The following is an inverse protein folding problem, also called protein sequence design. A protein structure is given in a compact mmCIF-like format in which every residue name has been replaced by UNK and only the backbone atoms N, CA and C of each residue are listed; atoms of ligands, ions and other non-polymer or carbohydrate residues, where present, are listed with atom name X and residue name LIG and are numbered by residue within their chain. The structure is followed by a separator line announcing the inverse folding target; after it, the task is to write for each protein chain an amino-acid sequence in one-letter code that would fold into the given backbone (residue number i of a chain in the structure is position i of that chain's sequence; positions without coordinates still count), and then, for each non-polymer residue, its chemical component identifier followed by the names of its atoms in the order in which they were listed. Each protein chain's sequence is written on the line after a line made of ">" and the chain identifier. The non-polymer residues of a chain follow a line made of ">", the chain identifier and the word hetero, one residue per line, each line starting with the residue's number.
data_IF_004769656752
#
_entry.id   IF_004769656752
#
_cell.length_a   1.000
_cell.length_b   1.000
_cell.length_c   1.000
_cell.angle_alpha   90.00
_cell.angle_beta   90.00
_cell.angle_gamma   90.00
#
_symmetry.space_group_name_H-M   'P 1'
#
loop_
_entity.id
_entity.type
_entity.pdbx_description
1 polymer ?
#
# COMPACT_ATOMS: atom_id res chain seq x y z
N UNK A 1 -14.00 18.54 7.65
CA UNK A 1 -13.26 18.55 6.63
C UNK A 1 -12.45 17.68 6.37
N UNK A 2 -11.39 17.52 7.08
CA UNK A 2 -10.12 16.65 7.06
C UNK A 2 -10.43 14.98 6.85
N UNK A 3 -11.79 14.73 8.06
CA UNK A 3 -11.98 13.28 8.19
C UNK A 3 -12.34 12.30 6.53
N UNK A 4 -12.80 13.15 5.97
CA UNK A 4 -12.71 12.73 4.05
C UNK A 4 -11.70 12.05 3.55
N UNK A 5 -10.17 13.09 3.96
CA UNK A 5 -8.93 12.85 2.96
C UNK A 5 -8.63 11.76 3.63
N UNK A 6 -7.31 10.88 3.08
CA UNK A 6 -6.72 9.59 3.97
C UNK A 6 -5.20 10.49 5.20
N UNK A 7 -5.42 11.30 4.60
CA UNK A 7 -4.01 12.42 4.77
C UNK A 7 -4.13 13.60 4.54
N UNK A 8 -4.39 14.81 5.98
CA UNK A 8 -4.85 16.21 5.09
C UNK A 8 -3.74 16.93 4.15
N UNK A 9 -2.35 16.11 3.77
CA UNK A 9 -1.69 16.95 2.49
C UNK A 9 -2.44 16.40 1.30
N UNK A 10 -3.20 15.33 0.75
CA UNK A 10 -4.14 15.20 -0.06
C UNK A 10 -4.89 16.15 -0.53
N UNK A 11 -5.08 17.33 0.03
CA UNK A 11 -5.76 18.49 -0.48
C UNK A 11 -4.87 19.67 -0.96
N UNK A 12 -4.25 19.29 -1.21
CA UNK A 12 -3.04 19.80 -2.11
C UNK A 12 -3.18 19.59 -3.29
N UNK A 13 -3.93 18.28 -3.89
CA UNK A 13 -3.98 18.29 -5.15
C UNK A 13 -5.27 19.78 -5.91
N UNK A 14 -5.71 19.79 -4.91
CA UNK A 14 -6.77 21.18 -5.38
C UNK A 14 -5.93 21.96 -5.49
N UNK A 15 -4.92 22.71 -4.77
CA UNK A 15 -3.89 23.30 -5.13
C UNK A 15 -3.18 22.98 -6.69
N UNK A 16 -2.21 22.12 -6.91
CA UNK A 16 -1.92 21.72 -8.15
C UNK A 16 -2.83 22.10 -9.03
N UNK A 17 -4.19 20.76 -9.12
CA UNK A 17 -4.68 20.76 -10.48
C UNK A 17 -5.34 22.77 -10.25
N UNK A 18 -5.99 23.54 -9.43
CA UNK A 18 -5.78 24.84 -9.81
C UNK A 18 -4.93 25.32 -10.18
N UNK A 19 -3.41 25.26 -9.67
CA UNK A 19 -2.35 25.62 -10.57
C UNK A 19 -1.86 25.52 -11.82
N UNK A 20 -2.72 24.67 -12.07
CA UNK A 20 -2.10 24.03 -13.63
C UNK A 20 -3.43 24.45 -14.60
N UNK A 21 -4.58 25.04 -14.35
CA UNK A 21 -5.61 25.37 -14.91
C UNK A 21 -5.09 26.71 -15.07
N UNK A 22 -4.53 27.97 -14.01
CA UNK A 22 -4.21 28.67 -14.11
C UNK A 22 -3.05 29.07 -15.03
N UNK A 23 -2.17 28.53 -14.58
CA UNK A 23 -1.24 28.74 -15.86
C UNK A 23 -1.48 28.43 -17.33
N UNK A 24 -2.53 27.34 -17.66
CA UNK A 24 -3.23 27.12 -18.68
C UNK A 24 -3.90 28.37 -19.40
N UNK A 25 -4.71 28.73 -18.58
CA UNK A 25 -5.62 30.39 -18.72
C UNK A 25 -4.26 31.61 -18.81
N UNK A 26 -3.42 31.72 -17.98
CA UNK A 26 -2.43 32.82 -18.31
C UNK A 26 -1.79 32.33 -19.31
N UNK A 27 -1.60 30.85 -19.99
CA UNK A 27 -0.67 31.14 -21.22
C UNK A 27 -1.75 31.24 -22.79
N UNK A 28 -2.66 31.46 -22.41
CA UNK A 28 -3.39 31.35 -23.49
C UNK A 28 -4.08 33.12 -23.46
N UNK A 29 -4.03 33.62 -22.16
CA UNK A 29 -4.03 35.13 -21.96
C UNK A 29 -2.81 35.72 -22.74
N UNK A 30 -1.62 35.35 -22.62
CA UNK A 30 -0.71 35.75 -22.81
C UNK A 30 -0.18 35.31 -24.39
N UNK A 31 -0.71 34.11 -25.34
CA UNK A 31 -0.67 34.09 -26.75
C UNK A 31 -1.71 35.40 -27.13
N UNK A 32 -3.15 36.24 -26.33
CA UNK A 32 -3.80 36.96 -27.16
C UNK A 32 -2.92 37.80 -27.12
N UNK A 33 -2.43 38.69 -25.85
CA UNK A 33 -1.80 39.63 -25.39
C UNK A 33 -0.31 39.80 -26.66
N UNK A 34 0.14 39.01 -26.60
CA UNK A 34 1.48 38.77 -27.49
C UNK A 34 0.84 39.15 -28.95
N UNK A 35 -0.26 39.02 -29.58
CA UNK A 35 -1.03 39.31 -30.77
C UNK A 35 -0.91 40.89 -30.92
N UNK A 36 -1.15 41.62 -29.49
CA UNK A 36 -1.85 43.01 -29.94
C UNK A 36 -0.81 44.00 -29.18
N UNK A 37 0.12 43.27 -28.34
CA UNK A 37 0.73 44.84 -27.28
C UNK A 37 2.17 44.94 -28.14
N UNK A 38 3.09 45.84 -27.97
CA UNK A 38 4.30 46.18 -28.08
C UNK A 38 5.46 44.97 -27.67
N UNK A 39 5.75 43.92 -28.35
CA UNK A 39 6.79 42.60 -27.61
C UNK A 39 7.98 43.38 -26.56
N UNK A 40 8.61 44.03 -27.49
CA UNK A 40 9.81 44.63 -27.08
C UNK A 40 9.64 45.03 -25.64
N UNK A 41 8.40 46.25 -25.31
CA UNK A 41 8.40 46.46 -24.24
C UNK A 41 7.78 45.97 -23.13
N UNK A 42 7.15 44.48 -23.76
CA UNK A 42 6.51 43.60 -22.66
C UNK A 42 7.81 42.51 -22.41
N UNK A 43 8.49 42.51 -22.98
CA UNK A 43 9.68 41.08 -22.77
C UNK A 43 10.73 42.13 -21.94
N UNK A 44 11.05 43.15 -22.53
CA UNK A 44 11.82 44.30 -21.58
C UNK A 44 11.34 44.07 -20.04
N UNK A 45 9.95 44.24 -19.80
CA UNK A 45 9.58 44.35 -18.65
C UNK A 45 9.82 42.84 -17.68
N UNK A 46 9.11 41.93 -18.85
CA UNK A 46 9.49 40.06 -18.15
C UNK A 46 10.68 40.16 -17.85
N UNK A 47 11.83 40.39 -18.65
CA UNK A 47 13.47 40.23 -18.42
C UNK A 47 13.81 41.13 -17.03
N UNK A 48 13.06 42.13 -17.40
CA UNK A 48 13.50 43.12 -16.00
C UNK A 48 12.71 42.63 -14.57
N UNK A 49 12.08 42.22 -14.70
CA UNK A 49 11.18 41.24 -14.04
C UNK A 49 12.02 40.41 -13.52
N UNK A 50 12.08 39.56 -13.90
CA UNK A 50 13.06 38.49 -13.76
C UNK A 50 14.88 38.50 -13.37
N UNK A 51 15.31 39.73 -13.77
CA UNK A 51 16.34 39.88 -13.40
C UNK A 51 16.33 40.62 -12.34
N UNK A 52 15.43 41.82 -11.72
CA UNK A 52 15.38 42.43 -10.58
C UNK A 52 15.09 41.76 -9.50
N UNK A 53 13.93 40.42 -9.85
CA UNK A 53 13.85 39.32 -8.56
C UNK A 53 14.83 38.69 -8.35
N UNK A 54 15.38 38.23 -9.14
CA UNK A 54 16.85 37.43 -9.70
C UNK A 54 17.86 38.10 -8.81
N UNK A 55 17.85 39.61 -8.79
CA UNK A 55 18.94 40.55 -8.13
C UNK A 55 19.15 40.58 -6.68
N UNK A 56 17.64 40.74 -6.36
CA UNK A 56 16.74 40.86 -5.41
C UNK A 56 17.12 39.39 -4.16
N UNK A 57 17.01 38.30 -4.91
CA UNK A 57 17.29 37.15 -4.54
C UNK A 57 19.05 37.18 -4.37
N UNK A 58 19.64 37.31 -5.00
CA UNK A 58 21.01 37.12 -5.43
C UNK A 58 21.42 37.87 -3.54
N UNK A 59 21.14 39.22 -3.39
CA UNK A 59 21.80 40.11 -2.69
C UNK A 59 20.99 40.07 -1.17
N UNK A 60 19.75 39.20 -1.56
CA UNK A 60 18.93 39.24 0.12
C UNK A 60 17.98 38.05 0.65
N UNK A 61 18.30 36.88 -0.77
CA UNK A 61 17.22 36.04 -0.48
C UNK A 61 17.93 35.06 0.74
N UNK A 62 19.15 35.18 0.94
CA UNK A 62 19.73 34.08 2.22
C UNK A 62 19.28 34.80 3.53
N UNK A 63 18.81 36.21 3.55
CA UNK A 63 18.34 36.57 5.01
C UNK A 63 16.85 35.96 4.92
N UNK A 64 16.46 36.42 3.97
CA UNK A 64 14.44 36.26 4.29
C UNK A 64 14.65 35.08 3.94
N UNK A 65 15.30 34.31 3.45
CA UNK A 65 14.98 32.45 3.87
C UNK A 65 15.29 32.04 5.10
N UNK A 66 16.63 32.54 5.89
CA UNK A 66 16.60 32.44 7.03
C UNK A 66 15.12 33.05 7.89
N UNK A 67 14.67 34.03 7.48
CA UNK A 67 13.66 34.70 8.68
C UNK A 67 12.62 33.94 8.85
N UNK A 68 12.37 32.79 8.04
CA UNK A 68 11.49 32.19 7.64
C UNK A 68 11.64 30.77 7.89
N UNK A 69 12.88 30.20 8.03
CA UNK A 69 12.97 28.91 8.80
C UNK A 69 12.98 28.94 9.83
N UNK A 70 11.86 27.38 10.67
CA UNK A 70 12.04 27.41 12.11
C UNK A 70 13.74 27.38 12.73
N UNK A 71 13.41 28.60 13.78
CA UNK A 71 15.09 28.37 14.36
C UNK A 71 15.01 27.74 15.96
N UNK A 72 13.90 27.22 16.59
CA UNK A 72 13.98 26.70 17.65
C UNK A 72 13.76 25.30 18.26
N UNK A 73 13.44 24.51 17.18
CA UNK A 73 14.01 23.56 17.85
C UNK A 73 14.97 21.95 17.35
N UNK A 74 16.05 22.50 16.80
CA UNK A 74 17.15 22.03 16.30
C UNK A 74 18.25 21.57 17.00
N UNK A 75 18.45 23.12 18.10
CA UNK A 75 19.61 23.26 18.74
C UNK A 75 19.15 22.64 19.79
N UNK A 76 18.44 22.52 20.55
CA UNK A 76 17.72 21.25 21.76
C UNK A 76 18.20 19.89 21.17
N UNK A 77 17.83 19.42 20.01
CA UNK A 77 18.17 17.98 19.07
C UNK A 77 19.85 17.53 18.87
N UNK A 78 20.07 18.51 18.02
CA UNK A 78 21.18 18.22 17.76
C UNK A 78 22.80 19.17 17.85
N UNK A 79 22.56 19.86 18.86
CA UNK A 79 23.30 20.85 20.04
C UNK A 79 23.66 22.17 18.79
N UNK A 80 24.81 23.26 18.84
CA UNK A 80 24.74 24.34 19.25
C UNK A 80 25.32 24.55 17.54
N UNK A 81 25.90 24.13 17.02
CA UNK A 81 26.80 24.43 15.85
C UNK A 81 25.58 23.12 14.55
N UNK A 82 24.68 22.27 14.74
CA UNK A 82 23.74 21.65 13.81
C UNK A 82 22.63 22.50 13.18
N UNK A 83 22.12 23.83 14.04
CA UNK A 83 21.46 24.86 13.11
C UNK A 83 22.10 25.90 12.03
N UNK A 84 23.30 26.23 12.07
CA UNK A 84 24.55 26.92 11.23
C UNK A 84 23.94 25.67 9.99
N UNK A 85 25.10 24.53 10.24
CA UNK A 85 25.28 23.40 9.21
C UNK A 85 23.75 23.32 8.29
N UNK A 86 22.70 23.00 8.93
CA UNK A 86 21.62 22.78 8.73
C UNK A 86 20.51 24.06 7.43
N UNK A 87 21.31 24.95 8.06
CA UNK A 87 20.52 26.46 7.43
C UNK A 87 21.35 26.28 6.17
N UNK A 88 22.82 26.38 6.56
CA UNK A 88 23.39 26.75 5.39
C UNK A 88 23.19 25.42 4.25
N UNK A 89 23.03 24.12 4.44
CA UNK A 89 22.47 23.23 3.35
C UNK A 89 21.24 23.51 3.13
N UNK A 90 19.95 24.33 3.54
CA UNK A 90 18.99 24.71 3.08
C UNK A 90 19.23 25.81 2.16
N UNK A 91 19.73 26.58 2.46
CA UNK A 91 20.33 27.55 1.54
C UNK A 91 20.62 27.37 0.76
N UNK A 92 22.01 26.39 0.29
CA UNK A 92 22.65 25.96 -0.59
C UNK A 92 21.46 25.68 -1.58
N UNK A 93 20.65 24.47 -0.95
CA UNK A 93 19.79 23.56 -2.09
C UNK A 93 18.68 25.08 -2.51
N UNK A 94 18.16 25.56 -1.56
CA UNK A 94 17.17 26.71 -2.34
C UNK A 94 17.73 27.42 -3.62
N UNK A 95 18.79 27.88 -2.69
CA UNK A 95 19.64 28.48 -3.75
C UNK A 95 19.88 28.66 -5.39
N UNK A 96 20.60 26.80 -5.65
CA UNK A 96 20.33 26.02 -6.66
C UNK A 96 18.93 25.83 -7.35
N UNK A 97 18.31 25.65 -6.67
CA UNK A 97 16.74 25.19 -7.24
C UNK A 97 16.63 26.99 -8.15
N UNK A 98 16.77 28.01 -7.41
CA UNK A 98 16.46 29.45 -7.65
C UNK A 98 17.29 29.88 -9.00
N UNK A 99 18.55 29.60 -9.05
CA UNK A 99 19.15 29.07 -10.49
C UNK A 99 18.59 28.73 -11.77
N UNK A 100 17.68 28.04 -11.51
CA UNK A 100 17.13 26.93 -12.16
C UNK A 100 15.96 27.43 -13.04
N UNK A 101 15.09 27.76 -11.90
CA UNK A 101 14.43 28.91 -12.16
C UNK A 101 14.21 29.56 -13.19
N UNK A 102 15.14 30.73 -13.04
CA UNK A 102 15.98 31.81 -13.40
C UNK A 102 16.44 31.31 -14.84
N UNK A 103 16.99 30.37 -14.99
CA UNK A 103 17.73 29.80 -16.64
C UNK A 103 16.45 29.45 -17.40
N UNK A 104 15.21 28.55 -16.42
CA UNK A 104 14.01 28.36 -17.33
C UNK A 104 12.86 29.65 -17.59
N UNK A 105 13.25 30.67 -17.04
CA UNK A 105 12.42 32.03 -17.07
C UNK A 105 13.32 32.80 -18.35
N UNK A 106 14.46 32.98 -18.01
CA UNK A 106 15.41 33.28 -19.53
C UNK A 106 15.01 32.22 -20.54
N UNK A 107 14.90 31.14 -20.62
CA UNK A 107 15.02 30.02 -22.25
C UNK A 107 13.16 30.69 -22.38
N UNK A 108 12.16 30.62 -21.75
CA UNK A 108 11.15 30.76 -21.78
C UNK A 108 10.76 32.17 -22.59
N UNK A 109 11.23 32.89 -21.88
CA UNK A 109 11.45 34.75 -22.38
C UNK A 109 11.89 34.80 -23.89
N UNK A 110 13.29 33.88 -24.14
CA UNK A 110 14.17 34.12 -25.35
C UNK A 110 12.88 32.81 -26.66
N UNK A 111 12.38 32.12 -26.35
CA UNK A 111 11.57 31.38 -27.08
C UNK A 111 10.07 32.38 -27.17
N UNK A 112 9.73 32.97 -26.16
CA UNK A 112 8.52 34.20 -26.44
C UNK A 112 9.07 35.16 -27.53
N UNK A 113 10.39 35.51 -27.32
CA UNK A 113 11.08 36.76 -28.34
C UNK A 113 11.28 35.76 -29.56
N UNK A 114 11.45 34.82 -30.00
CA UNK A 114 11.45 34.37 -31.32
C UNK A 114 10.30 34.15 -32.10
N UNK A 115 9.29 33.77 -31.21
CA UNK A 115 7.76 33.66 -31.38
C UNK A 115 7.31 34.75 -32.54
N UNK A 116 7.78 35.95 -31.87
CA UNK A 116 7.21 37.43 -32.21
C UNK A 116 7.74 38.17 -33.43
N UNK A 117 9.41 37.85 -33.09
CA UNK A 117 10.16 38.38 -34.36
C UNK A 117 10.46 37.85 -35.90
N UNK A 118 9.91 36.36 -35.33
CA UNK A 118 10.72 35.42 -36.39
C UNK A 118 8.93 35.29 -36.91
N UNK A 119 7.95 35.30 -36.63
CA UNK A 119 6.61 34.37 -37.07
C UNK A 119 6.35 33.34 -36.77
N UNK A 120 7.02 33.01 -35.78
CA UNK A 120 6.84 31.38 -35.45
C UNK A 120 5.33 30.52 -35.15
N UNK A 121 4.94 29.44 -35.64
CA UNK A 121 4.02 29.06 -35.15
C UNK A 121 3.94 29.32 -33.77
N UNK A 122 2.54 29.12 -33.10
CA UNK A 122 2.46 28.69 -31.42
C UNK A 122 2.77 27.48 -31.48
N UNK A 123 1.96 26.69 -32.29
CA UNK A 123 2.77 25.25 -32.05
C UNK A 123 3.96 24.88 -31.65
N UNK A 124 5.14 25.71 -31.86
CA UNK A 124 6.57 25.34 -31.89
C UNK A 124 6.70 26.14 -30.42
N UNK A 125 6.20 27.10 -30.09
CA UNK A 125 6.02 27.55 -28.92
C UNK A 125 5.39 26.55 -27.56
N UNK A 126 3.91 26.32 -27.80
CA UNK A 126 3.87 24.92 -27.25
C UNK A 126 4.66 23.22 -26.77
N UNK A 127 5.14 23.26 -28.20
CA UNK A 127 6.05 21.89 -27.96
C UNK A 127 7.23 22.46 -26.82
N UNK A 128 7.93 23.45 -27.50
CA UNK A 128 8.90 23.84 -26.54
C UNK A 128 9.19 23.79 -24.66
N UNK A 129 7.63 24.30 -24.73
CA UNK A 129 7.53 24.41 -23.07
C UNK A 129 6.74 23.08 -22.79
N UNK A 130 6.32 22.39 -23.31
CA UNK A 130 6.32 20.93 -22.77
C UNK A 130 7.53 20.33 -23.20
N UNK A 131 8.50 20.43 -23.36
CA UNK A 131 9.86 19.90 -23.43
C UNK A 131 10.60 20.57 -21.98
N UNK A 132 10.61 21.71 -21.94
CA UNK A 132 10.47 22.32 -20.73
C UNK A 132 10.05 21.76 -19.45
N UNK A 133 9.31 21.81 -19.19
CA UNK A 133 8.19 21.21 -18.43
C UNK A 133 8.69 20.12 -18.34
N UNK A 134 8.64 19.12 -18.98
CA UNK A 134 9.31 17.61 -19.24
C UNK A 134 11.08 17.16 -18.77
N UNK A 135 11.32 18.14 -19.01
CA UNK A 135 12.77 18.11 -18.33
C UNK A 135 12.78 18.94 -17.08
N UNK A 136 12.43 19.89 -16.49
CA UNK A 136 12.18 20.44 -15.26
C UNK A 136 11.85 19.41 -14.18
N UNK A 137 10.22 18.32 -14.39
CA UNK A 137 9.91 17.48 -13.70
C UNK A 137 11.12 16.36 -13.86
N UNK A 138 11.36 15.92 -14.65
CA UNK A 138 12.75 14.56 -15.22
C UNK A 138 14.08 14.67 -13.77
N UNK A 139 14.45 16.49 -14.02
CA UNK A 139 15.63 16.49 -13.26
C UNK A 139 14.65 16.61 -11.71
N UNK A 140 14.16 17.41 -11.49
CA UNK A 140 13.58 16.76 -10.03
C UNK A 140 13.31 15.31 -9.62
N UNK A 141 12.34 15.23 -10.35
CA UNK A 141 12.55 13.17 -10.50
C UNK A 141 13.89 12.30 -9.76
N UNK A 142 14.80 12.79 -10.96
CA UNK A 142 15.74 12.41 -10.88
C UNK A 142 16.61 12.58 -9.15
N UNK A 143 16.78 14.28 -8.76
CA UNK A 143 17.20 14.14 -7.56
C UNK A 143 16.53 13.80 -6.49
N UNK A 144 15.21 13.30 -6.34
CA UNK A 144 14.42 12.90 -5.53
C UNK A 144 14.46 11.07 -5.69
N UNK A 145 14.69 10.47 -6.58
CA UNK A 145 15.06 9.02 -6.87
C UNK A 145 16.08 8.30 -6.62
N UNK A 146 17.46 9.46 -7.19
CA UNK A 146 18.74 9.10 -6.95
C UNK A 146 19.75 10.88 -6.53
N UNK A 147 19.03 11.43 -5.21
CA UNK A 147 20.14 12.28 -4.76
C UNK A 147 21.35 12.32 -5.14
N UNK A 148 22.08 13.23 -5.46
CA UNK A 148 23.78 13.38 -5.61
C UNK A 148 24.23 13.32 -4.04
N UNK A 149 25.20 12.58 -3.61
CA UNK A 149 26.07 12.10 -2.37
C UNK A 149 26.22 13.70 -1.52
N UNK A 150 26.33 14.60 -2.17
CA UNK A 150 26.81 15.79 -1.91
C UNK A 150 25.22 16.78 -0.94
N UNK A 151 24.00 16.09 -1.24
CA UNK A 151 23.15 16.53 -1.07
C UNK A 151 22.60 16.01 0.62
N UNK A 152 23.27 14.82 1.08
CA UNK A 152 23.00 14.45 2.55
C UNK A 152 21.62 13.45 2.36
N UNK A 153 21.05 13.65 0.61
CA UNK A 153 19.83 13.25 1.14
C UNK A 153 19.97 11.27 0.93
N UNK A 154 19.25 10.49 1.77
CA UNK A 154 19.55 8.83 1.18
C UNK A 154 18.72 8.71 0.08
N UNK A 155 19.37 7.46 -0.72
CA UNK A 155 18.32 7.10 -2.09
C UNK A 155 17.68 6.79 -1.78
N UNK A 156 15.76 6.63 -2.37
CA UNK A 156 14.86 5.77 -1.91
C UNK A 156 14.75 4.56 -2.85
N UNK A 157 16.20 4.22 -3.33
CA UNK A 157 16.11 3.23 -3.94
C UNK A 157 17.02 2.30 -3.28
N UNK A 158 16.92 0.80 -2.79
CA UNK A 158 17.98 -0.28 -2.81
C UNK A 158 18.49 -0.39 -3.52
N UNK A 159 19.88 -0.92 -3.17
CA UNK A 159 21.09 -1.15 -4.26
C UNK A 159 20.44 -2.89 -4.75
N UNK A 160 20.68 -3.21 -6.02
CA UNK A 160 20.08 -4.46 -6.47
C UNK A 160 20.75 -5.06 -6.16
N UNK A 161 21.95 -5.53 -5.28
CA UNK A 161 22.57 -6.50 -4.80
C UNK A 161 21.71 -6.57 -3.60
N UNK A 162 21.28 -5.75 -2.79
CA UNK A 162 20.68 -5.86 -1.39
C UNK A 162 19.25 -6.37 -1.98
N UNK A 163 18.56 -5.78 -3.09
CA UNK A 163 16.99 -6.23 -3.28
C UNK A 163 17.74 -7.79 -4.11
N UNK A 164 18.40 -8.37 -4.85
CA UNK A 164 18.84 -9.80 -4.96
C UNK A 164 18.94 -10.70 -3.80
N UNK A 165 19.46 -10.13 -2.74
CA UNK A 165 19.66 -10.88 -2.03
C UNK A 165 18.39 -11.11 -0.82
N UNK A 166 17.70 -10.05 -0.53
CA UNK A 166 16.30 -9.88 -0.72
C UNK A 166 15.21 -10.84 -0.77
N UNK A 167 15.34 -11.15 -2.34
CA UNK A 167 14.41 -12.04 -3.19
C UNK A 167 15.09 -13.35 -3.47
N UNK A 168 16.17 -13.80 -2.77
CA UNK A 168 16.95 -14.76 -2.77
C UNK A 168 16.10 -15.71 -1.57
N UNK A 169 15.84 -17.40 -2.28
CA UNK A 169 15.64 -17.98 -1.26
C UNK A 169 16.84 -18.39 0.10
N UNK A 170 16.65 -18.41 1.24
CA UNK A 170 17.48 -18.76 2.16
C UNK A 170 17.26 -19.98 2.73
N UNK A 171 18.21 -20.62 3.69
CA UNK A 171 17.28 -21.73 4.52
C UNK A 171 16.01 -22.25 5.16
N UNK A 172 15.38 -20.94 5.30
CA UNK A 172 14.36 -21.19 5.96
C UNK A 172 13.32 -21.19 4.88
N UNK A 173 13.34 -20.79 3.88
CA UNK A 173 12.28 -20.33 2.88
C UNK A 173 12.54 -21.62 2.05
N UNK A 174 13.63 -22.12 1.89
CA UNK A 174 13.50 -23.38 1.52
C UNK A 174 13.11 -24.58 2.54
N UNK A 175 13.39 -24.78 3.42
CA UNK A 175 13.16 -25.72 4.66
C UNK A 175 11.41 -25.49 4.21
N UNK A 176 10.69 -23.94 3.99
CA UNK A 176 9.47 -23.95 4.34
C UNK A 176 9.04 -24.37 2.98
N UNK A 177 9.32 -24.15 1.72
CA UNK A 177 8.47 -24.56 0.80
C UNK A 177 8.97 -26.28 0.21
N UNK A 178 9.52 -27.07 1.05
CA UNK A 178 9.05 -28.43 1.25
C UNK A 178 8.01 -28.93 1.17
N UNK A 179 7.47 -28.08 2.53
CA UNK A 179 5.85 -28.43 2.90
C UNK A 179 5.28 -27.88 1.48
N UNK A 180 4.12 -28.59 1.29
CA UNK A 180 3.25 -28.10 0.35
C UNK A 180 1.77 -28.50 0.91
N UNK A 181 1.70 -28.22 2.08
CA UNK A 181 0.26 -28.54 2.69
C UNK A 181 -0.33 -26.91 2.78
N UNK A 182 -1.36 -26.57 2.89
CA UNK A 182 -1.84 -25.61 3.51
C UNK A 182 -1.68 -24.73 4.62
N UNK A 183 -0.62 -23.87 5.03
CA UNK A 183 -0.30 -23.66 6.38
C UNK A 183 0.32 -21.57 6.26
N UNK A 184 0.08 -21.39 7.73
CA UNK A 184 0.64 -20.44 8.10
C UNK A 184 1.56 -20.43 8.57
N UNK A 185 2.55 -19.18 8.63
CA UNK A 185 4.01 -18.96 9.73
C UNK A 185 3.54 -17.58 10.70
N UNK A 186 4.07 -17.99 11.83
CA UNK A 186 3.92 -17.21 13.37
C UNK A 186 5.49 -16.77 13.43
N UNK A 187 5.75 -15.73 12.56
CA UNK A 187 6.99 -14.87 12.60
C UNK A 187 7.16 -14.46 14.12
N UNK A 188 8.26 -14.05 15.02
CA UNK A 188 8.43 -13.56 16.06
C UNK A 188 9.13 -12.18 15.83
N UNK A 189 8.93 -10.81 16.76
CA UNK A 189 9.38 -9.82 16.98
C UNK A 189 10.48 -10.22 16.83
N UNK A 190 11.96 -9.65 15.90
CA UNK A 190 11.42 -8.57 14.85
C UNK A 190 11.47 -8.89 13.53
N UNK A 191 10.44 -10.14 13.14
CA UNK A 191 10.30 -10.71 11.82
C UNK A 191 8.43 -10.34 11.40
N UNK A 192 7.97 -10.02 12.36
CA UNK A 192 6.38 -10.17 12.52
C UNK A 192 5.47 -9.06 11.77
N UNK A 193 6.75 -7.95 11.40
CA UNK A 193 6.18 -6.69 10.47
C UNK A 193 7.02 -7.13 9.26
N UNK A 194 7.58 -7.61 8.63
CA UNK A 194 8.39 -8.14 7.79
C UNK A 194 7.09 -8.64 6.67
N UNK A 195 7.29 -7.95 5.49
CA UNK A 195 6.41 -8.40 4.44
C UNK A 195 7.46 -9.41 3.16
N UNK A 196 8.51 -9.97 3.29
CA UNK A 196 9.09 -10.82 2.65
C UNK A 196 9.11 -12.16 2.70
N UNK A 197 8.01 -12.65 3.53
CA UNK A 197 7.31 -13.97 3.56
C UNK A 197 6.65 -13.96 1.84
N UNK A 198 5.82 -13.03 1.64
CA UNK A 198 4.79 -12.92 0.66
C UNK A 198 5.34 -12.80 -0.80
N UNK A 199 6.88 -12.87 -0.99
CA UNK A 199 7.82 -12.57 -1.84
C UNK A 199 7.85 -13.97 -2.33
N UNK A 200 7.99 -15.33 -1.38
CA UNK A 200 7.71 -16.46 -1.48
C UNK A 200 6.82 -17.45 -1.67
N UNK A 201 5.37 -16.82 -1.85
CA UNK A 201 4.30 -16.61 -1.28
C UNK A 201 4.09 -17.67 0.11
N UNK A 202 4.85 -17.35 1.07
CA UNK A 202 4.49 -18.09 2.52
C UNK A 202 4.08 -17.14 3.31
N UNK A 203 2.64 -17.95 3.84
CA UNK A 203 1.43 -16.60 4.00
C UNK A 203 1.71 -16.91 5.68
N UNK A 204 1.95 -15.32 6.70
CA UNK A 204 2.16 -14.96 7.79
C UNK A 204 0.42 -14.74 8.18
N UNK A 205 0.70 -15.09 9.41
CA UNK A 205 -0.79 -14.39 10.19
C UNK A 205 -0.27 -12.99 10.90
N UNK A 206 1.31 -12.25 10.53
CA UNK A 206 1.91 -11.11 10.51
C UNK A 206 1.86 -10.08 9.43
N UNK A 207 2.50 -9.63 9.41
CA UNK A 207 2.62 -8.44 8.09
C UNK A 207 2.88 -7.25 8.57
N UNK A 208 3.28 -6.31 7.58
CA UNK A 208 2.59 -4.94 7.41
C UNK A 208 1.62 -4.57 5.93
N UNK A 209 0.53 -4.45 6.23
CA UNK A 209 -0.44 -3.59 5.62
C UNK A 209 -0.93 -2.39 5.93
N UNK A 210 -0.90 -1.50 4.92
CA UNK A 210 -1.02 0.14 5.99
C UNK A 210 -2.96 0.32 6.27
N UNK A 211 -3.38 -0.32 5.62
CA UNK A 211 -4.94 -0.37 5.18
C UNK A 211 -5.20 -1.64 6.43
N UNK A 212 -4.84 -1.83 7.54
CA UNK A 212 -5.39 -3.20 7.89
C UNK A 212 -6.89 -3.27 8.01
N UNK A 213 -7.46 -4.94 8.20
CA UNK A 213 -9.30 -4.80 7.98
C UNK A 213 -9.35 -4.44 9.92
N UNK A 214 -10.22 -3.90 10.05
CA UNK A 214 -10.85 -3.69 11.58
C UNK A 214 -11.29 -4.48 12.57
N UNK A 215 -11.69 -5.49 11.77
CA UNK A 215 -12.45 -6.80 12.42
C UNK A 215 -10.62 -7.23 13.03
N UNK A 216 -9.75 -7.52 12.22
CA UNK A 216 -8.33 -8.07 12.54
C UNK A 216 -7.53 -7.38 13.65
N UNK A 217 -7.37 -5.67 13.45
CA UNK A 217 -7.30 -5.29 14.58
C UNK A 217 -7.66 -5.02 15.55
N UNK A 218 -8.94 -4.95 15.82
CA UNK A 218 -9.81 -5.42 16.89
C UNK A 218 -9.44 -6.74 17.95
N UNK A 219 -9.19 -7.56 16.97
CA UNK A 219 -8.66 -9.05 17.77
C UNK A 219 -7.59 -9.17 18.26
N UNK A 220 -6.26 -8.58 17.33
CA UNK A 220 -5.30 -7.96 17.75
C UNK A 220 -4.86 -7.44 19.41
N UNK A 221 -5.62 -6.11 19.25
CA UNK A 221 -6.36 -5.67 20.66
C UNK A 221 -6.69 -6.27 21.95
N UNK A 222 -7.83 -7.17 21.63
CA UNK A 222 -8.31 -7.38 22.67
C UNK A 222 -8.11 -9.13 22.77
N UNK A 223 -7.84 -9.84 21.96
CA UNK A 223 -7.52 -10.86 22.04
C UNK A 223 -5.37 -11.36 22.05
N UNK A 224 -5.30 -10.96 20.51
CA UNK A 224 -3.73 -11.49 20.37
C UNK A 224 -3.95 -12.49 19.79
N UNK A 225 -2.25 -13.33 20.07
CA UNK A 225 -2.32 -14.40 19.89
C UNK A 225 -1.00 -15.42 20.96
N UNK A 226 -1.65 -14.84 22.44
CA UNK A 226 -0.81 -15.28 23.27
C UNK A 226 -1.62 -16.66 23.95
N UNK A 227 -3.28 -16.92 23.39
CA UNK A 227 -3.60 -18.34 23.79
C UNK A 227 -3.06 -19.18 22.50
N UNK A 228 -2.51 -20.37 22.85
CA UNK A 228 -2.38 -21.66 21.48
C UNK A 228 -3.00 -21.57 20.85
N UNK A 229 -4.34 -22.14 21.33
CA UNK A 229 -5.69 -22.23 20.67
C UNK A 229 -5.83 -21.32 19.31
N UNK A 230 -5.36 -20.18 19.47
CA UNK A 230 -5.82 -19.20 18.67
C UNK A 230 -4.74 -19.57 17.52
N UNK A 231 -4.30 -19.83 17.37
CA UNK A 231 -2.91 -20.26 16.26
C UNK A 231 -3.31 -21.21 15.82
N UNK A 232 -4.28 -22.26 16.73
CA UNK A 232 -4.93 -23.67 15.97
C UNK A 232 -5.76 -23.23 15.14
N UNK A 233 -6.58 -22.38 15.30
CA UNK A 233 -7.70 -21.82 14.49
C UNK A 233 -7.29 -20.69 12.92
N UNK A 234 -6.00 -20.60 13.42
CA UNK A 234 -5.50 -19.85 12.00
C UNK A 234 -4.40 -20.73 11.32
N UNK A 235 -4.86 -21.75 11.27
CA UNK A 235 -4.24 -22.77 10.48
C UNK A 235 -2.52 -22.40 10.81
N UNK A 236 -1.76 -22.17 11.75
CA UNK A 236 -0.64 -21.73 11.83
C UNK A 236 0.34 -23.08 11.92
N UNK A 237 1.22 -23.49 11.63
CA UNK A 237 2.38 -24.93 11.62
C UNK A 237 3.51 -24.45 11.83
N UNK A 238 4.03 -23.38 11.93
CA UNK A 238 5.53 -23.35 11.95
C UNK A 238 5.65 -21.64 12.86
N UNK A 239 6.48 -21.13 13.66
CA UNK A 239 6.96 -20.31 14.51
C UNK A 239 8.22 -20.21 14.51
N UNK A 240 8.56 -19.37 13.83
CA UNK A 240 9.56 -18.46 13.26
C UNK A 240 10.45 -17.54 14.21
N UNK A 241 11.27 -17.70 14.72
CA UNK A 241 12.29 -17.00 15.85
C UNK A 241 13.52 -16.58 15.76
N UNK A 242 14.24 -15.86 15.96
CA UNK A 242 16.08 -16.16 16.10
C UNK A 242 16.26 -16.44 17.64
N UNK A 243 15.33 -16.31 18.59
CA UNK A 243 15.86 -16.60 19.98
C UNK A 243 15.54 -18.23 19.91
N UNK A 244 15.74 -18.95 21.28
CA UNK A 244 15.09 -20.22 21.48
C UNK A 244 13.99 -20.02 22.07
N UNK A 245 12.67 -20.58 21.77
CA UNK A 245 11.90 -20.67 22.16
C UNK A 245 11.59 -22.03 23.03
N UNK A 246 11.04 -22.06 24.09
CA UNK A 246 10.69 -23.23 25.02
C UNK A 246 9.21 -23.46 25.43
N UNK A 247 8.57 -23.98 24.64
CA UNK A 247 7.10 -24.39 25.02
C UNK A 247 6.56 -25.68 24.71
N UNK A 248 5.65 -26.48 25.62
CA UNK A 248 5.38 -27.80 25.51
C UNK A 248 4.68 -28.25 23.72
N UNK A 249 3.57 -26.93 23.09
CA UNK A 249 3.22 -27.01 21.97
C UNK A 249 3.84 -26.91 20.89
N UNK A 250 5.34 -26.56 21.37
CA UNK A 250 6.35 -26.41 20.02
C UNK A 250 7.32 -27.21 20.01
N UNK A 251 7.84 -27.91 19.08
CA UNK A 251 8.86 -28.22 18.87
C UNK A 251 9.92 -28.38 17.62
N UNK A 252 11.39 -27.64 18.14
CA UNK A 252 12.24 -27.40 16.89
C UNK A 252 12.21 -28.44 15.86
N UNK A 253 11.86 -28.05 14.83
CA UNK A 253 12.44 -28.80 13.57
C UNK A 253 13.45 -28.61 12.44
N UNK A 254 13.79 -27.27 12.53
CA UNK A 254 14.93 -26.94 11.53
C UNK A 254 15.70 -25.38 11.97
N UNK A 255 16.75 -25.13 11.97
CA UNK A 255 17.40 -24.23 12.19
C UNK A 255 18.43 -23.95 11.07
N UNK A 256 18.31 -22.77 10.60
CA UNK A 256 19.32 -22.13 9.50
C UNK A 256 19.55 -20.33 9.32
N UNK A 257 19.75 -19.83 8.60
CA UNK A 257 20.31 -18.55 7.89
C UNK A 257 18.65 -18.01 7.70
N UNK A 258 18.49 -17.21 7.89
CA UNK A 258 17.47 -15.79 7.33
C UNK A 258 18.02 -14.81 6.91
N UNK A 259 17.79 -14.36 5.74
CA UNK A 259 18.18 -13.23 5.88
C UNK A 259 17.08 -11.86 6.16
N UNK A 260 17.73 -11.16 6.86
CA UNK A 260 16.85 -9.82 7.56
C UNK A 260 17.59 -8.87 7.76
N UNK A 261 17.32 -7.34 7.76
CA UNK A 261 18.20 -6.12 8.26
C UNK A 261 19.61 -6.20 7.63
N UNK A 262 19.56 -6.56 5.80
CA UNK A 262 20.46 -6.89 5.64
C UNK A 262 22.07 -7.74 5.90
N UNK A 263 21.59 -8.56 6.47
CA UNK A 263 22.63 -9.37 7.50
C UNK A 263 22.05 -11.15 7.29
N UNK A 264 22.39 -12.27 7.02
CA UNK A 264 22.10 -13.64 7.29
C UNK A 264 21.95 -13.68 9.25
N UNK A 265 21.01 -14.27 9.69
CA UNK A 265 20.87 -14.30 11.16
C UNK A 265 20.48 -15.86 11.16
N UNK A 266 20.50 -16.15 12.14
CA UNK A 266 20.28 -17.55 12.48
C UNK A 266 18.65 -17.87 13.17
N UNK A 267 18.06 -18.40 12.52
CA UNK A 267 16.69 -18.32 13.13
C UNK A 267 16.09 -20.11 13.11
N UNK A 268 15.51 -20.24 14.12
CA UNK A 268 14.69 -21.37 14.51
C UNK A 268 13.44 -21.93 13.81
N UNK A 269 12.64 -22.71 13.17
CA UNK A 269 11.63 -22.84 12.98
C UNK A 269 11.14 -24.58 14.11
N UNK A 270 10.25 -24.06 14.66
CA UNK A 270 9.28 -24.49 15.48
C UNK A 270 7.89 -25.16 14.96
N UNK A 271 7.54 -26.61 14.87
CA UNK A 271 6.18 -26.77 14.71
C UNK A 271 5.51 -26.87 15.44
N UNK A 272 4.46 -26.50 15.06
CA UNK A 272 2.80 -26.20 16.40
C UNK A 272 2.37 -27.90 16.56
N UNK A 273 2.52 -28.37 17.17
CA UNK A 273 2.02 -29.43 17.75
C UNK A 273 0.30 -29.50 17.59
N UNK A 274 -0.33 -28.64 17.94
CA UNK A 274 -2.07 -28.91 17.48
C UNK A 274 -2.26 -27.95 16.38
N UNK A 275 -1.40 -27.93 15.06
CA UNK A 275 -1.71 -27.66 13.56
C UNK A 275 -3.06 -28.64 13.45
N UNK A 276 -3.83 -27.59 12.98
CA UNK A 276 -4.96 -28.26 12.35
C UNK A 276 -5.27 -27.42 10.74
N UNK A 277 -5.76 -28.12 9.90
CA UNK A 277 -5.87 -27.82 8.53
C UNK A 277 -6.34 -26.59 8.28
N UNK A 278 -6.20 -25.56 7.21
CA UNK A 278 -7.43 -24.50 6.56
C UNK A 278 -8.41 -24.36 6.84
N UNK A 279 -9.35 -25.43 6.79
CA UNK A 279 -10.88 -25.73 7.16
C UNK A 279 -11.32 -27.21 7.88
N UNK A 280 -11.87 -26.97 8.22
CA UNK A 280 -12.70 -27.67 9.56
C UNK A 280 -14.17 -27.95 9.72
N UNK A 281 -14.78 -28.97 10.42
CA UNK A 281 -16.03 -28.96 10.53
C UNK A 281 -15.87 -28.71 12.32
N UNK A 282 -17.11 -28.15 12.79
CA UNK A 282 -17.26 -27.56 14.05
C UNK A 282 -17.82 -28.44 14.78
N UNK A 283 -17.91 -29.37 15.97
CA UNK A 283 -19.18 -29.93 16.58
C UNK A 283 -19.95 -29.26 16.97
N UNK A 284 -19.58 -27.98 17.77
CA UNK A 284 -20.47 -27.21 18.64
C UNK A 284 -20.30 -25.59 18.01
N UNK A 285 -21.71 -24.56 17.82
CA UNK A 285 -21.25 -23.55 17.30
C UNK A 285 -22.15 -23.16 19.46
N UNK A 286 -21.36 -21.95 19.66
CA UNK A 286 -21.91 -21.07 20.60
C UNK A 286 -22.08 -20.16 20.75
N UNK A 287 -23.03 -19.15 20.15
CA UNK A 287 -24.00 -17.94 20.14
C UNK A 287 -23.24 -16.67 21.31
N UNK A 288 -22.83 -16.31 20.86
CA UNK A 288 -21.96 -14.72 21.88
C UNK A 288 -22.79 -13.63 21.24
N UNK A 289 -23.54 -12.75 21.93
CA UNK A 289 -24.24 -11.34 20.98
C UNK A 289 -23.19 -10.35 21.22
N UNK A 290 -22.17 -10.01 22.10
CA UNK A 290 -21.47 -9.29 22.34
C UNK A 290 -20.16 -9.34 22.21
N UNK A 291 -19.49 -8.53 21.12
CA UNK A 291 -18.41 -8.63 20.85
C UNK A 291 -17.37 -8.96 22.42
N UNK A 292 -17.57 -7.89 23.11
CA UNK A 292 -16.42 -7.66 24.25
C UNK A 292 -16.37 -9.66 24.84
N UNK A 293 -17.50 -9.95 25.16
CA UNK A 293 -17.68 -11.11 25.87
C UNK A 293 -17.05 -12.24 25.26
N UNK A 294 -17.35 -12.24 23.33
CA UNK A 294 -16.46 -13.05 22.61
C UNK A 294 -15.22 -12.90 22.50
N UNK A 295 -14.64 -11.73 22.93
CA UNK A 295 -12.71 -11.51 22.98
C UNK A 295 -12.58 -12.14 24.34
N UNK A 296 -13.23 -12.19 25.56
CA UNK A 296 -13.11 -12.40 26.58
C UNK A 296 -13.28 -14.16 26.66
N UNK A 297 -14.07 -15.05 25.53
CA UNK A 297 -14.38 -16.24 25.70
C UNK A 297 -12.97 -16.56 25.03
N UNK A 298 -12.44 -15.79 23.92
CA UNK A 298 -11.73 -16.39 23.16
C UNK A 298 -10.28 -16.03 23.63
N UNK A 299 -9.64 -15.24 24.74
CA UNK A 299 -8.59 -15.37 25.09
C UNK A 299 -8.30 -15.97 26.09
N UNK A 300 -9.73 -16.63 27.17
CA UNK A 300 -9.42 -17.34 27.82
C UNK A 300 -9.66 -19.08 27.79
N UNK A 301 -10.02 -19.39 26.21
CA UNK A 301 -10.84 -20.59 25.84
C UNK A 301 -9.57 -21.87 25.96
N UNK A 302 -9.39 -22.39 26.43
CA UNK A 302 -8.96 -23.74 26.68
C UNK A 302 -9.13 -24.77 25.68
N UNK A 303 -10.09 -24.97 24.76
CA UNK A 303 -11.17 -25.78 23.99
C UNK A 303 -10.37 -25.47 23.06
N UNK A 304 -10.45 -26.91 21.99
CA UNK A 304 -10.13 -26.52 20.85
C UNK A 304 -10.84 -25.93 19.52
N UNK A 305 -10.86 -25.15 18.75
CA UNK A 305 -11.92 -24.75 18.10
C UNK A 305 -12.61 -25.52 17.13
N UNK A 306 -12.34 -26.51 16.53
CA UNK A 306 -12.89 -27.94 16.17
C UNK A 306 -13.93 -28.51 17.15
N UNK A 307 -13.64 -27.86 18.26
CA UNK A 307 -15.09 -28.56 19.67
C UNK A 307 -15.92 -27.57 19.26
N UNK A 308 -15.67 -26.16 19.35
CA UNK A 308 -16.40 -25.12 20.31
C UNK A 308 -15.86 -23.93 19.51
N UNK A 309 -16.57 -23.54 18.01
CA UNK A 309 -16.63 -22.06 18.07
C UNK A 309 -17.44 -21.03 18.19
N UNK A 310 -17.51 -19.81 18.16
CA UNK A 310 -18.23 -18.88 18.29
C UNK A 310 -18.80 -18.37 17.28
N UNK A 311 -19.96 -17.84 17.34
CA UNK A 311 -20.83 -17.59 16.14
C UNK A 311 -21.74 -16.13 16.90
N UNK A 312 -21.62 -15.32 15.54
CA UNK A 312 -22.42 -13.74 16.11
C UNK A 312 -23.92 -13.67 15.91
N UNK A 313 -24.60 -14.95 15.07
CA UNK A 313 -25.84 -14.85 15.12
C UNK A 313 -26.46 -16.12 15.90
N UNK A 314 -27.31 -15.82 16.01
CA UNK A 314 -28.28 -16.90 16.76
C UNK A 314 -29.06 -18.00 15.49
N UNK A 315 -28.25 -18.73 15.79
CA UNK A 315 -28.23 -19.92 14.44
C UNK A 315 -29.24 -21.23 15.35
N UNK A 316 -30.15 -21.93 14.83
CA UNK A 316 -30.67 -23.05 15.98
C UNK A 316 -29.51 -24.04 15.88
N UNK A 317 -29.18 -23.70 17.20
CA UNK A 317 -27.75 -24.84 17.97
C UNK A 317 -28.18 -25.90 17.94
N UNK A 318 -28.03 -26.54 16.98
CA UNK A 318 -27.49 -27.90 16.56
C UNK A 318 -26.03 -28.70 17.24
N UNK A 319 -26.07 -29.57 17.75
CA UNK A 319 -24.51 -29.97 17.63
C UNK A 319 -24.16 -30.97 16.06
N UNK A 320 -23.34 -30.89 15.95
CA UNK A 320 -22.47 -31.60 14.84
C UNK A 320 -22.12 -32.73 14.54
N UNK A 321 -21.95 -33.30 14.28
CA UNK A 321 -21.00 -34.71 14.49
C UNK A 321 -19.24 -34.29 13.55
N UNK A 322 -19.07 -33.12 13.47
CA UNK A 322 -17.86 -32.98 13.08
C UNK A 322 -16.95 -33.76 12.11
N UNK A 323 -17.80 -35.03 11.70
CA UNK A 323 -16.87 -36.07 10.26
C UNK A 323 -17.14 -35.41 8.87
N UNK A 324 -15.96 -36.07 8.72
CA UNK A 324 -16.79 -35.54 6.80
C UNK A 324 -14.88 -36.16 6.52
N UNK A 325 -15.14 -35.29 4.81
CA UNK A 325 -14.02 -35.32 4.36
C UNK A 325 -14.32 -33.63 3.29
N UNK A 326 -12.92 -33.22 3.81
CA UNK A 326 -12.58 -31.86 3.91
C UNK A 326 -11.38 -31.69 2.27
N UNK A 327 -11.45 -31.37 1.29
CA UNK A 327 -10.35 -31.24 0.14
C UNK A 327 -10.65 -30.24 -0.62
N UNK A 328 -9.00 -29.20 -0.61
CA UNK A 328 -9.16 -28.14 -1.54
C UNK A 328 -9.25 -28.68 -2.46
N UNK A 329 -9.84 -28.26 -3.59
CA UNK A 329 -9.56 -27.91 -5.15
C UNK A 329 -8.71 -27.17 -5.70
N UNK A 330 -9.34 -26.04 -5.33
CA UNK A 330 -8.65 -24.63 -5.44
C UNK A 330 -8.27 -23.95 -4.45
N UNK A 331 -7.03 -23.14 -4.03
CA UNK A 331 -7.13 -21.84 -3.11
C UNK A 331 -6.19 -21.16 -4.01
N UNK A 332 -6.81 -19.77 -4.29
CA UNK A 332 -6.36 -18.90 -4.80
C UNK A 332 -6.99 -17.49 -3.47
N UNK A 333 -6.30 -16.11 -3.67
CA UNK A 333 -6.39 -14.92 -2.86
C UNK A 333 -7.53 -14.49 -3.05
N UNK A 334 -8.61 -14.90 -4.53
CA UNK A 334 -9.57 -14.07 -4.64
C UNK A 334 -10.72 -15.46 -4.99
N UNK A 335 -10.87 -16.62 -4.76
CA UNK A 335 -10.98 -17.63 -5.23
C UNK A 335 -10.50 -19.01 -4.43
N UNK A 336 -11.53 -19.74 -3.63
CA UNK A 336 -11.14 -20.82 -3.00
C UNK A 336 -12.54 -21.78 -3.06
N UNK A 337 -12.12 -23.31 -3.63
CA UNK A 337 -13.28 -24.21 -3.88
C UNK A 337 -12.26 -25.42 -2.81
N UNK A 338 -13.78 -25.82 -2.31
CA UNK A 338 -13.70 -26.70 -1.22
C UNK A 338 -14.46 -27.93 -1.62
N UNK A 339 -14.66 -29.26 -1.99
CA UNK A 339 -15.00 -30.20 -1.92
C UNK A 339 -14.83 -30.90 -0.28
N UNK A 340 -16.03 -30.92 -0.11
CA UNK A 340 -16.88 -31.74 1.28
C UNK A 340 -17.83 -32.62 0.85
N UNK A 341 -17.62 -33.75 1.70
CA UNK A 341 -18.24 -34.95 1.91
C UNK A 341 -18.90 -35.60 3.15
N UNK A 342 -19.95 -35.56 3.89
CA UNK A 342 -20.19 -36.09 5.21
C UNK A 342 -21.70 -36.82 5.24
N UNK A 343 -21.78 -37.38 6.33
CA UNK A 343 -23.07 -37.91 6.86
C UNK A 343 -24.45 -37.49 6.98
N UNK A 344 -24.21 -35.97 7.79
CA UNK A 344 -25.13 -35.50 8.50
C UNK A 344 -25.06 -33.83 7.98
N UNK A 345 -25.63 -32.80 8.23
CA UNK A 345 -25.32 -31.65 8.37
C UNK A 345 -24.27 -31.18 9.05
N UNK A 346 -22.98 -30.61 8.11
CA UNK A 346 -22.16 -29.59 8.74
C UNK A 346 -22.26 -28.11 8.84
N UNK A 347 -20.95 -27.71 9.74
CA UNK A 347 -20.69 -26.64 9.51
C UNK A 347 -18.97 -26.18 9.33
N UNK A 348 -18.98 -25.67 8.27
CA UNK A 348 -17.88 -25.80 7.92
C UNK A 348 -17.24 -24.04 8.39
N UNK A 349 -15.80 -24.11 8.91
CA UNK A 349 -15.01 -23.15 9.22
C UNK A 349 -14.11 -23.16 8.22
N UNK A 350 -13.64 -21.95 7.75
CA UNK A 350 -12.54 -21.87 6.68
C UNK A 350 -11.68 -20.60 7.61
N UNK A 351 -10.44 -20.84 7.80
CA UNK A 351 -9.51 -20.18 8.51
C UNK A 351 -9.07 -19.01 7.64
N UNK A 352 -10.37 -17.90 7.55
CA UNK A 352 -9.81 -17.18 6.08
C UNK A 352 -10.47 -16.06 7.14
N UNK A 353 -10.12 -14.72 6.67
CA UNK A 353 -10.71 -13.32 7.43
C UNK A 353 -12.43 -12.91 7.23
N UNK A 354 -13.07 -12.99 7.77
CA UNK A 354 -13.84 -12.65 7.54
C UNK A 354 -14.37 -11.03 6.42
N UNK A 355 -14.85 -11.09 5.89
CA UNK A 355 -14.69 -9.82 5.38
C UNK A 355 -16.23 -9.52 4.30
N UNK A 356 -17.34 -8.94 4.97
CA UNK A 356 -18.64 -9.07 4.07
C UNK A 356 -18.72 -7.68 3.03
N UNK A 357 -17.92 -7.14 2.57
CA UNK A 357 -17.40 -6.46 1.73
C UNK A 357 -17.19 -7.34 0.53
N UNK A 358 -17.47 -8.11 -0.42
CA UNK A 358 -17.27 -8.58 -1.67
C UNK A 358 -16.60 -9.80 -1.46
N UNK A 359 -17.15 -10.89 -0.62
CA UNK A 359 -17.07 -12.36 -0.33
C UNK A 359 -18.26 -12.85 -0.55
N UNK A 360 -18.51 -13.90 -1.68
CA UNK A 360 -19.90 -14.84 -1.58
C UNK A 360 -19.34 -16.18 -1.32
N UNK A 361 -20.53 -16.79 -1.39
CA UNK A 361 -20.22 -18.37 -1.03
C UNK A 361 -20.94 -18.89 -1.76
N UNK A 362 -20.89 -19.87 -2.44
CA UNK A 362 -21.80 -20.66 -3.14
C UNK A 362 -21.93 -22.61 -2.89
N UNK A 363 -22.84 -22.69 -2.45
CA UNK A 363 -22.77 -24.24 -2.21
C UNK A 363 -23.65 -25.12 -3.82
N UNK A 364 -23.02 -25.70 -4.27
CA UNK A 364 -23.88 -26.43 -5.08
C UNK A 364 -23.95 -25.37 -6.23
N UNK A 365 -23.25 -24.63 -6.57
CA UNK A 365 -23.81 -23.41 -7.69
C UNK A 365 -25.04 -22.70 -6.92
N UNK A 366 -25.70 -22.63 -5.78
CA UNK A 366 -26.00 -21.97 -5.12
C UNK A 366 -25.34 -20.99 -4.01
N UNK A 367 -25.77 -19.59 -4.39
CA UNK A 367 -25.52 -18.66 -3.45
C UNK A 367 -26.08 -19.02 -2.12
N UNK A 368 -25.10 -19.08 -1.12
CA UNK A 368 -25.41 -18.90 0.49
C UNK A 368 -24.57 -18.22 1.45
N UNK A 369 -24.89 -17.96 2.39
CA UNK A 369 -24.50 -17.23 3.25
C UNK A 369 -23.26 -17.14 4.40
N UNK A 370 -22.59 -16.49 4.20
CA UNK A 370 -21.50 -16.47 4.93
C UNK A 370 -21.45 -15.48 6.44
N UNK A 371 -21.00 -16.83 7.57
CA UNK A 371 -21.47 -16.64 8.78
C UNK A 371 -19.99 -16.15 9.58
N UNK A 372 -20.09 -14.81 10.14
CA UNK A 372 -18.89 -14.67 10.92
C UNK A 372 -18.55 -15.70 12.39
N UNK A 373 -17.40 -16.21 12.51
CA UNK A 373 -16.60 -17.23 13.42
C UNK A 373 -15.65 -16.68 13.85
N UNK A 374 -15.61 -16.85 15.21
CA UNK A 374 -14.52 -16.26 15.93
C UNK A 374 -14.33 -14.96 16.17
N UNK A 375 -15.05 -13.84 15.89
CA UNK A 375 -14.75 -12.67 15.45
C UNK A 375 -13.71 -12.31 14.68
N UNK A 376 -13.81 -13.41 13.70
CA UNK A 376 -12.47 -13.14 13.05
C UNK A 376 -12.72 -13.94 11.73
N UNK A 377 -12.85 -15.03 11.27
CA UNK A 377 -13.01 -16.22 10.27
C UNK A 377 -14.79 -16.29 9.63
N UNK A 378 -14.43 -16.98 8.72
CA UNK A 378 -15.79 -17.33 7.99
C UNK A 378 -16.37 -18.37 7.66
N UNK A 379 -17.40 -18.64 7.92
CA UNK A 379 -18.02 -20.33 7.84
C UNK A 379 -19.13 -20.06 7.09
N UNK A 380 -19.64 -21.48 7.18
CA UNK A 380 -20.68 -21.65 6.47
C UNK A 380 -21.82 -23.24 6.47
N UNK A 381 -22.98 -22.93 6.56
CA UNK A 381 -23.49 -24.07 6.51
C UNK A 381 -23.89 -25.32 5.37
N UNK A 382 -23.24 -26.43 5.96
CA UNK A 382 -23.56 -27.27 4.68
C UNK A 382 -24.66 -28.51 5.16
N UNK A 383 -25.13 -28.89 4.19
CA UNK A 383 -26.54 -30.00 3.89
C UNK A 383 -25.35 -31.52 3.82
N UNK A 384 -25.69 -32.36 4.42
CA UNK A 384 -25.51 -33.83 4.40
C UNK A 384 -24.93 -34.04 3.08
N UNK A 385 -24.43 -34.72 2.36
CA UNK A 385 -23.31 -35.45 1.28
C UNK A 385 -22.53 -34.75 0.64
N UNK A 386 -22.30 -34.59 -0.80
CA UNK A 386 -21.40 -34.26 -1.39
C UNK A 386 -21.69 -32.70 -1.66
N UNK A 387 -20.85 -31.75 -1.41
CA UNK A 387 -20.84 -29.95 -1.51
C UNK A 387 -19.60 -29.76 -2.02
N UNK A 388 -19.70 -28.81 -3.26
CA UNK A 388 -18.98 -27.81 -3.34
C UNK A 388 -19.09 -26.68 -3.08
N UNK A 389 -18.35 -26.39 -2.11
CA UNK A 389 -18.23 -24.93 -1.48
C UNK A 389 -17.15 -24.16 -2.51
N UNK A 390 -17.64 -23.11 -3.45
CA UNK A 390 -17.21 -21.87 -3.79
C UNK A 390 -17.08 -20.56 -2.80
N UNK A 391 -16.01 -20.11 -2.26
CA UNK A 391 -15.57 -18.97 -1.90
C UNK A 391 -15.28 -18.10 -2.99
N UNK A 392 -15.74 -16.87 -3.25
CA UNK A 392 -15.03 -15.73 -4.74
C UNK A 392 -15.59 -14.44 -4.50
N UNK A 393 -14.60 -14.00 -4.14
CA UNK A 393 -14.31 -12.58 -4.07
C UNK A 393 -14.34 -11.48 -5.28
N UNK A 394 -15.59 -10.76 -5.13
CA UNK A 394 -16.01 -10.11 -5.86
C UNK A 394 -17.15 -8.70 -6.01
N UNK A 395 -16.11 -7.79 -4.98
CA UNK A 395 -16.65 -6.51 -4.87
C UNK A 395 -17.46 -5.99 -5.95
N UNK A 396 -18.25 -5.06 -5.86
CA UNK A 396 -19.21 -4.15 -6.70
C UNK A 396 -18.38 -2.94 -6.95
N UNK A 397 -17.40 -2.37 -6.25
CA UNK A 397 -16.81 -1.13 -6.16
C UNK A 397 -15.51 -1.46 -7.34
N UNK A 398 -14.66 -2.32 -6.89
CA UNK A 398 -13.86 -2.15 -8.05
C UNK A 398 -14.81 -2.88 -9.37
N UNK A 399 -15.25 -3.76 -9.86
CA UNK A 399 -16.12 -3.27 -10.95
C UNK A 399 -16.49 -2.59 -11.46
N UNK A 400 -16.80 -1.63 -10.53
CA UNK A 400 -17.75 -0.22 -11.27
C UNK A 400 -16.63 1.21 -11.52
N UNK A 401 -15.39 0.83 -10.47
CA UNK A 401 -14.21 1.71 -10.52
C UNK A 401 -13.13 1.44 -11.98
N UNK A 402 -13.16 0.31 -11.97
CA UNK A 402 -12.49 -0.07 -13.27
C UNK A 402 -13.44 0.11 -14.57
N UNK A 403 -14.61 -0.16 -14.61
CA UNK A 403 -15.49 0.54 -15.72
C UNK A 403 -15.19 1.99 -16.19
N UNK A 404 -15.65 2.72 -15.18
CA UNK A 404 -15.22 4.29 -15.05
C UNK A 404 -14.07 4.76 -15.36
N UNK A 405 -12.74 4.03 -14.72
CA UNK A 405 -11.62 4.11 -15.17
C UNK A 405 -11.32 4.35 -16.94
N UNK A 406 -11.68 2.97 -17.12
CA UNK A 406 -11.86 2.60 -18.15
C UNK A 406 -12.79 3.23 -19.57
N UNK A 407 -13.42 4.04 -19.00
CA UNK A 407 -14.33 4.75 -19.80
C UNK A 407 -13.85 6.11 -19.80
N UNK A 408 -13.88 6.45 -18.72
CA UNK A 408 -12.78 7.82 -18.68
C UNK A 408 -11.49 7.87 -19.74
N UNK A 409 -10.99 7.16 -19.40
CA UNK A 409 -9.18 7.11 -20.21
C UNK A 409 -9.72 6.95 -21.81
N UNK A 410 -10.89 6.13 -22.44
CA UNK A 410 -11.43 6.22 -23.45
C UNK A 410 -11.46 7.48 -24.02
N UNK A 411 -12.33 8.28 -23.32
CA UNK A 411 -12.88 9.40 -23.53
C UNK A 411 -11.81 10.75 -23.34
N UNK A 412 -10.61 10.17 -22.88
CA UNK A 412 -9.88 11.17 -23.14
C UNK A 412 -8.99 11.25 -23.98
N UNK A 413 -8.81 9.93 -24.47
CA UNK A 413 -8.09 9.64 -25.72
C UNK A 413 -9.13 9.85 -27.21
N UNK A 414 -10.01 9.73 -26.86
CA UNK A 414 -11.26 10.33 -28.29
C UNK A 414 -10.55 11.75 -28.03
N UNK A 415 -11.02 12.96 -27.25
CA UNK A 415 -10.35 14.01 -27.17
C UNK A 415 -9.36 14.36 -27.99
N UNK A 416 -8.15 13.93 -27.23
CA UNK A 416 -7.04 13.87 -27.88
C UNK A 416 -6.80 14.07 -29.17
N UNK A 417 -7.18 12.87 -29.66
CA UNK A 417 -7.48 12.34 -30.70
C UNK A 417 -8.18 13.57 -31.50
N UNK A 418 -9.24 13.86 -31.34
CA UNK A 418 -10.49 14.84 -32.16
C UNK A 418 -9.40 15.84 -32.31
N UNK A 419 -8.14 16.58 -30.98
CA UNK A 419 -7.64 17.48 -31.20
C UNK A 419 -6.72 17.64 -32.81
N UNK A 420 -5.75 16.37 -32.92
CA UNK A 420 -5.45 15.88 -34.34
C UNK A 420 -6.26 16.00 -36.10
N UNK A 421 -7.42 15.47 -35.66
CA UNK A 421 -8.75 15.48 -36.58
C UNK A 421 -8.57 17.28 -36.91
N UNK A 422 -8.81 18.07 -35.75
CA UNK A 422 -9.73 18.92 -36.00
C UNK A 422 -8.56 20.49 -36.91
N UNK A 423 -7.22 19.61 -36.79
CA UNK A 423 -5.56 20.36 -37.37
C UNK A 423 -5.17 20.45 -38.56
N UNK A 424 -6.59 19.34 -39.33
CA UNK A 424 -6.13 18.98 -40.82
C UNK A 424 -7.28 19.75 -41.80
N UNK A 425 -8.48 20.67 -41.01
CA UNK A 425 -9.30 21.19 -42.36
C UNK A 425 -8.61 22.66 -41.99
N UNK A 426 -7.51 23.34 -42.23
CA UNK A 426 -7.00 24.80 -41.71
C UNK A 426 -5.91 24.72 -42.48
#
# INVERSE_FOLDING_TARGET
>A
FFKKFRVPVMILILLQFSVAILSGLGLNHLRQTLYNYDINTFLKKLLFSAVSSGLIFLFFGKDIILKFLPNNDLINRYGLNAQQTINELRYTLLYSEIKIVMIMLILVSIILYFYKNKNYNWSLVATSLILISIFDLSYVNYKIIEPSEKSYRSSTLSPSITKKRYLNEDEIIKFLKQDTSNFRILPTQPLDKENRWSAFNIESIYGYHPAKLNNYNEFMNNVGFSNTNILQMLNVKYLITFQKFDHDSFEKVFSGKLFHNNKYNNTNVYLYKNFIDRAFFVEKLKYIKSDDDAFKYLENNTKSFVKESLISEDLDLKNYTADGMIKFIKSFPNEIIIETNSNDDQFLVLSEIYYPAGWKVFINDQESKIYEVNELLRGVKLPEGNNIVRFKFSPIDVKLGSTLSIVSTLIIILLLSSILFIKNEK
#
